data_IF_836445457961
#
_entry.id   IF_836445457961
#
_cell.length_a   1.000
_cell.length_b   1.000
_cell.length_c   1.000
_cell.angle_alpha   90.00
_cell.angle_beta   90.00
_cell.angle_gamma   90.00
#
_symmetry.space_group_name_H-M   'P 1'
#
loop_
_entity.id
_entity.type
_entity.pdbx_description
1 polymer ?
#
# COMPACT_ATOMS: atom_id res chain seq x y z
N UNK A 1 -15.33 1.76 10.81
CA UNK A 1 -14.71 1.58 9.15
C UNK A 1 -15.27 2.71 8.30
N UNK A 2 -16.43 2.51 7.81
CA UNK A 2 -16.93 3.53 6.85
C UNK A 2 -16.71 4.92 7.20
N UNK A 3 -16.50 5.65 8.22
CA UNK A 3 -15.93 6.83 8.44
C UNK A 3 -14.55 7.48 8.10
N UNK A 4 -13.97 6.50 8.46
CA UNK A 4 -12.45 6.49 8.30
C UNK A 4 -11.56 6.49 6.85
N UNK A 5 -12.57 5.59 5.68
CA UNK A 5 -12.54 5.35 4.60
C UNK A 5 -12.81 6.37 4.02
N UNK A 6 -13.99 7.32 4.32
CA UNK A 6 -14.21 8.04 3.61
C UNK A 6 -13.05 9.38 3.68
N UNK A 7 -13.02 9.67 5.14
CA UNK A 7 -11.61 10.38 5.44
C UNK A 7 -10.09 10.08 4.88
N UNK A 8 -9.98 8.84 4.67
CA UNK A 8 -8.54 8.52 4.11
C UNK A 8 -8.73 8.05 2.31
N UNK A 9 -9.89 7.86 1.74
CA UNK A 9 -10.09 8.10 0.19
C UNK A 9 -11.06 8.57 -0.67
N UNK A 10 -10.32 9.33 -1.01
CA UNK A 10 -11.59 10.46 -1.63
C UNK A 10 -12.02 10.17 -2.85
N UNK A 11 -11.10 8.71 -3.62
CA UNK A 11 -11.09 8.42 -4.37
C UNK A 11 -11.69 7.07 -4.35
N UNK A 12 -11.50 5.78 -3.58
CA UNK A 12 -11.81 4.76 -3.30
C UNK A 12 -13.20 4.92 -2.85
N UNK A 13 -13.81 5.35 -2.17
CA UNK A 13 -14.79 5.40 -1.05
C UNK A 13 -16.06 5.04 -1.81
N UNK A 14 -16.22 5.23 -2.84
CA UNK A 14 -17.15 5.23 -3.61
C UNK A 14 -17.57 3.97 -4.52
N UNK A 15 -16.59 3.74 -4.91
CA UNK A 15 -15.53 2.41 -5.51
C UNK A 15 -16.00 1.24 -4.57
N UNK A 16 -15.30 1.30 -3.37
CA UNK A 16 -15.88 0.23 -2.48
C UNK A 16 -16.82 0.11 -1.38
N UNK A 17 -17.36 1.05 -1.32
CA UNK A 17 -19.08 1.00 -1.19
C UNK A 17 -19.80 0.82 -1.68
N UNK A 18 -19.89 0.33 -2.99
CA UNK A 18 -20.57 -0.53 -4.19
C UNK A 18 -20.36 -1.65 -4.31
N UNK A 19 -19.33 -2.09 -3.60
CA UNK A 19 -19.01 -3.72 -3.59
C UNK A 19 -20.06 -4.73 -3.39
N UNK A 20 -20.37 -5.95 -3.10
CA UNK A 20 -21.31 -6.81 -2.48
C UNK A 20 -20.68 -7.34 -1.42
N UNK A 21 -21.61 -7.47 -0.70
CA UNK A 21 -21.06 -7.83 0.39
C UNK A 21 -20.05 -9.41 0.85
N UNK A 22 -18.84 -9.15 1.70
CA UNK A 22 -18.01 -10.01 1.75
C UNK A 22 -16.69 -9.51 1.30
N UNK A 23 -16.76 -9.23 -0.16
CA UNK A 23 -15.81 -8.75 -0.86
C UNK A 23 -15.55 -7.24 -0.64
N UNK A 24 -16.73 -6.39 -0.16
CA UNK A 24 -16.49 -5.01 0.34
C UNK A 24 -15.48 -4.78 1.16
N UNK A 25 -15.82 -5.65 2.29
CA UNK A 25 -15.00 -6.15 3.75
C UNK A 25 -13.55 -6.70 3.53
N UNK A 26 -13.33 -7.09 2.35
CA UNK A 26 -11.55 -7.70 1.88
C UNK A 26 -11.08 -6.28 1.12
N UNK A 27 -11.91 -5.69 0.52
CA UNK A 27 -11.30 -4.43 -0.53
C UNK A 27 -11.01 -3.58 0.66
N UNK A 28 -11.79 -3.13 1.72
CA UNK A 28 -11.65 -2.41 2.58
C UNK A 28 -10.77 -2.55 3.83
N UNK A 29 -11.04 -3.59 4.18
CA UNK A 29 -9.44 -4.39 5.43
C UNK A 29 -8.31 -4.18 4.25
N UNK A 30 -8.29 -4.33 3.22
CA UNK A 30 -7.05 -4.11 2.53
C UNK A 30 -6.15 -2.74 2.10
N UNK A 31 -7.37 -1.78 2.02
CA UNK A 31 -7.59 -0.33 1.77
C UNK A 31 -6.53 0.41 3.15
N UNK A 32 -7.18 -0.14 4.35
CA UNK A 32 -7.32 0.31 5.45
C UNK A 32 -5.90 -0.04 5.99
N UNK A 33 -5.78 -1.16 5.78
CA UNK A 33 -4.22 -1.99 6.75
C UNK A 33 -3.39 -1.51 5.33
N UNK A 34 -3.23 -1.29 4.34
CA UNK A 34 -2.14 -0.40 3.30
C UNK A 34 -2.18 0.68 3.82
N UNK A 35 -3.02 1.95 3.64
CA UNK A 35 -3.30 2.96 4.68
C UNK A 35 -2.60 3.46 5.50
N UNK A 36 -2.95 2.38 6.51
CA UNK A 36 -1.54 2.31 7.37
C UNK A 36 -0.63 2.33 7.67
N UNK A 37 0.01 1.60 7.12
CA UNK A 37 1.28 1.78 6.75
C UNK A 37 2.06 2.92 5.90
N UNK A 38 1.36 3.24 4.76
CA UNK A 38 1.23 4.55 4.11
C UNK A 38 1.68 5.93 4.60
N UNK A 39 0.60 5.68 5.88
CA UNK A 39 1.08 7.11 6.59
C UNK A 39 2.13 7.02 7.49
N UNK A 40 2.86 6.26 8.01
CA UNK A 40 3.58 5.77 8.73
C UNK A 40 4.90 6.24 7.62
N UNK A 41 5.11 5.88 6.50
CA UNK A 41 6.34 5.94 5.11
C UNK A 41 6.43 7.69 5.01
N UNK A 42 5.08 7.98 5.05
CA UNK A 42 5.07 9.77 4.95
C UNK A 42 4.69 10.50 5.95
N UNK A 43 5.30 10.07 6.98
CA UNK A 43 5.25 10.58 8.44
C UNK A 43 5.96 12.01 8.31
N UNK A 44 5.23 13.28 8.76
CA UNK A 44 6.70 14.33 8.15
C UNK A 44 7.58 14.48 9.76
N UNK A 45 7.12 13.47 10.80
CA UNK A 45 8.14 14.49 12.10
C UNK A 45 8.99 13.10 12.43
N UNK A 46 8.74 11.92 11.88
CA UNK A 46 9.54 10.83 12.04
C UNK A 46 10.89 10.55 10.83
N UNK A 47 11.98 10.33 12.00
CA UNK A 47 12.94 9.90 10.90
C UNK A 47 12.98 8.69 10.38
N UNK A 48 14.02 8.48 9.42
CA UNK A 48 13.93 7.23 8.52
C UNK A 48 13.90 5.84 9.17
N UNK A 49 14.74 5.98 10.20
CA UNK A 49 14.98 4.90 11.25
C UNK A 49 13.88 4.63 11.83
N UNK A 50 13.57 5.41 12.29
CA UNK A 50 12.30 5.60 13.29
C UNK A 50 11.19 5.07 12.18
N UNK A 51 10.58 5.48 11.12
CA UNK A 51 9.82 4.95 9.85
C UNK A 51 10.01 3.40 9.81
N UNK A 52 11.24 3.32 9.19
CA UNK A 52 12.03 1.35 9.12
C UNK A 52 11.67 0.42 10.15
N UNK A 53 12.31 1.02 11.37
CA UNK A 53 11.86 0.08 12.34
C UNK A 53 9.79 0.37 12.62
N UNK A 54 9.34 0.95 12.38
CA UNK A 54 7.80 1.12 13.07
C UNK A 54 7.37 -0.17 11.73
N UNK A 55 7.80 0.05 10.60
CA UNK A 55 7.09 -0.61 9.00
C UNK A 55 7.81 -2.21 9.23
N UNK A 56 8.64 -2.32 10.03
CA UNK A 56 9.21 -3.82 10.63
C UNK A 56 8.19 -4.46 11.57
N UNK A 57 8.70 -3.85 12.34
CA UNK A 57 7.57 -4.03 13.63
C UNK A 57 5.83 -4.32 13.30
N UNK A 58 5.66 -3.92 12.36
CA UNK A 58 4.17 -4.25 11.78
C UNK A 58 4.10 -5.23 11.07
N UNK A 59 4.81 -5.37 10.11
CA UNK A 59 5.27 -6.49 8.84
C UNK A 59 5.80 -7.64 10.03
N UNK A 60 6.33 -7.75 11.25
CA UNK A 60 6.55 -8.92 11.82
C UNK A 60 5.41 -9.50 12.66
N UNK A 61 4.57 -8.65 13.29
CA UNK A 61 3.49 -8.74 13.82
C UNK A 61 1.80 -9.27 12.86
N UNK A 62 2.08 -8.52 11.65
CA UNK A 62 1.25 -9.18 10.66
C UNK A 62 1.87 -10.69 10.27
N UNK A 63 2.70 -11.12 10.38
CA UNK A 63 3.24 -12.38 10.01
C UNK A 63 3.51 -13.42 11.00
N UNK A 64 2.99 -12.93 12.19
CA UNK A 64 2.73 -13.35 13.38
C UNK A 64 1.28 -13.71 13.57
N UNK A 65 0.49 -13.64 12.66
CA UNK A 65 -0.83 -14.05 12.92
C UNK A 65 -1.57 -15.29 11.69
N UNK A 66 -2.62 -15.76 12.10
CA UNK A 66 -2.89 -17.49 11.39
C UNK A 66 -4.04 -17.17 11.20
N UNK A 67 -5.23 -16.69 12.10
CA UNK A 67 -6.52 -16.68 12.16
C UNK A 67 -6.94 -15.32 12.24
N UNK A 68 -8.27 -14.88 11.90
CA UNK A 68 -9.06 -13.71 12.70
C UNK A 68 -9.63 -14.16 14.20
N UNK A 69 -9.51 -15.36 14.12
CA UNK A 69 -10.13 -15.82 15.82
C UNK A 69 -9.04 -15.86 16.63
N UNK A 70 -7.84 -15.48 16.44
CA UNK A 70 -6.57 -16.16 17.22
C UNK A 70 -5.48 -14.66 17.32
N UNK A 71 -6.61 -13.78 16.26
CA UNK A 71 -5.49 -12.20 15.77
C UNK A 71 -4.91 -11.80 17.45
N UNK A 72 -3.85 -11.31 17.47
CA UNK A 72 -3.30 -11.17 18.49
C UNK A 72 -3.12 -9.28 18.43
N UNK A 73 -4.04 -8.57 18.88
CA UNK A 73 -3.77 -7.03 18.48
C UNK A 73 -2.69 -6.67 19.14
N UNK A 74 -2.63 -7.12 20.05
CA UNK A 74 -1.44 -6.24 21.38
C UNK A 74 0.02 -6.86 20.75
N UNK A 75 0.14 -7.12 19.68
CA UNK A 75 1.44 -7.46 18.97
C UNK A 75 1.47 -5.98 17.94
N UNK A 76 0.09 -5.98 17.90
CA UNK A 76 0.36 -4.33 16.83
C UNK A 76 0.36 -2.88 17.77
N UNK A 77 -0.37 -3.33 18.69
CA UNK A 77 -0.11 -2.17 20.00
C UNK A 77 1.61 -2.09 20.56
N UNK A 78 2.23 -3.05 20.93
CA UNK A 78 3.23 -2.95 21.23
C UNK A 78 3.85 -2.68 20.10
N UNK A 79 4.09 -2.92 18.53
CA UNK A 79 4.58 -1.91 17.58
C UNK A 79 4.71 -0.48 17.93
N UNK A 80 4.00 -0.07 18.02
CA UNK A 80 3.41 1.16 18.16
C UNK A 80 3.54 2.35 19.18
N UNK A 81 4.18 1.49 20.85
CA UNK A 81 3.79 2.05 21.82
C UNK A 81 4.64 3.15 21.80
N UNK A 82 5.78 3.05 21.43
CA UNK A 82 6.47 4.64 21.59
C UNK A 82 6.16 5.66 20.52
N UNK A 83 5.27 5.44 19.64
CA UNK A 83 4.60 6.59 18.92
C UNK A 83 3.26 6.57 18.71
N UNK A 84 2.56 6.06 19.50
CA UNK A 84 1.28 6.15 19.42
C UNK A 84 0.39 7.38 19.14
N UNK A 85 0.96 8.53 20.00
CA UNK A 85 0.63 9.91 20.54
C UNK A 85 1.03 10.53 19.00
N UNK A 86 1.65 10.59 17.96
CA UNK A 86 2.39 10.93 16.95
C UNK A 86 1.18 10.07 15.57
N UNK A 87 0.88 8.84 15.86
CA UNK A 87 -0.11 8.18 14.60
C UNK A 87 -1.24 8.80 14.29
N UNK A 88 -1.84 8.98 13.12
CA UNK A 88 -2.93 9.18 12.26
C UNK A 88 -3.70 7.88 13.02
N UNK A 89 -5.29 8.07 12.89
CA UNK A 89 -6.54 7.09 13.98
C UNK A 89 -6.45 5.92 13.27
N UNK A 90 -5.93 5.94 11.26
CA UNK A 90 -6.20 4.70 10.47
C UNK A 90 -4.65 4.00 10.69
N UNK A 91 -3.54 4.38 11.37
CA UNK A 91 -2.79 3.67 11.72
C UNK A 91 -2.57 2.82 12.98
N UNK A 92 -2.88 3.68 14.24
CA UNK A 92 -2.97 2.75 15.72
C UNK A 92 -4.45 2.16 15.53
N UNK A 93 -5.41 1.57 14.55
CA UNK A 93 -6.61 0.87 14.54
C UNK A 93 -6.30 -0.12 13.23
N UNK A 94 -4.87 -0.60 13.41
CA UNK A 94 -4.59 -1.66 11.90
C UNK A 94 -5.19 -2.41 12.54
N UNK A 95 -5.14 -3.15 13.71
CA UNK A 95 -5.70 -4.05 14.08
C UNK A 95 -6.86 -4.49 13.88
N UNK A 96 -7.88 -3.53 14.00
CA UNK A 96 -9.07 -3.78 13.52
C UNK A 96 -9.39 -3.72 12.02
N UNK A 97 -8.53 -3.14 11.02
CA UNK A 97 -8.77 -3.61 9.77
C UNK A 97 -8.39 -4.43 9.58
N UNK A 98 -7.52 -4.99 10.25
CA UNK A 98 -7.12 -6.38 9.49
C UNK A 98 -7.88 -7.25 9.79
N UNK A 99 -8.70 -7.44 11.17
CA UNK A 99 -10.11 -8.45 10.91
C UNK A 99 -11.21 -8.24 10.61
N UNK A 100 -11.49 -7.26 9.36
CA UNK A 100 -12.38 -7.07 8.86
C UNK A 100 -12.63 -7.66 7.86
N UNK A 101 -11.56 -8.54 7.43
CA UNK A 101 -11.37 -9.17 5.99
C UNK A 101 -12.59 -10.45 6.64
N UNK A 102 -13.17 -11.32 5.80
CA UNK A 102 -13.90 -12.87 5.91
C UNK A 102 -12.42 -13.46 5.93
N UNK A 103 -12.63 -15.02 7.31
CA UNK A 103 -11.50 -15.11 7.66
C UNK A 103 -10.54 -15.92 6.77
N UNK A 104 -11.41 -16.34 5.60
CA UNK A 104 -11.07 -17.00 4.46
C UNK A 104 -9.92 -16.17 3.82
N UNK A 105 -9.75 -15.18 3.40
CA UNK A 105 -9.28 -14.16 2.43
C UNK A 105 -8.26 -13.39 3.55
N UNK A 106 -8.38 -13.11 4.88
CA UNK A 106 -7.84 -12.50 5.62
C UNK A 106 -6.09 -12.19 5.85
N UNK A 107 -5.95 -13.68 6.16
CA UNK A 107 -4.33 -13.70 6.07
C UNK A 107 -3.95 -13.37 4.81
N UNK A 108 -4.20 -13.27 3.51
CA UNK A 108 -3.60 -13.17 2.36
C UNK A 108 -3.29 -11.52 2.22
N UNK A 109 -4.41 -10.80 3.25
CA UNK A 109 -4.34 -9.30 3.07
C UNK A 109 -3.02 -8.68 4.02
N UNK A 110 -2.78 -9.93 5.27
CA UNK A 110 -1.76 -9.74 6.35
C UNK A 110 -0.57 -9.73 5.69
N UNK A 111 -0.35 -10.94 4.90
CA UNK A 111 1.00 -11.35 4.17
C UNK A 111 1.14 -9.83 2.64
N UNK A 112 -0.16 -9.60 2.06
CA UNK A 112 0.14 -8.28 1.03
C UNK A 112 0.99 -7.02 1.68
N UNK A 113 0.06 -6.79 3.31
CA UNK A 113 0.12 -5.41 3.94
C UNK A 113 1.46 -5.56 4.11
N UNK A 114 1.96 -6.92 5.36
CA UNK A 114 3.36 -7.29 5.58
C UNK A 114 4.52 -7.07 4.10
N UNK A 115 4.44 -7.59 3.82
CA UNK A 115 5.06 -7.60 2.60
C UNK A 115 5.10 -6.01 1.97
N UNK A 116 4.14 -5.23 2.11
CA UNK A 116 4.09 -3.29 1.70
C UNK A 116 4.95 -2.94 2.19
N UNK A 117 5.00 -3.47 3.92
CA UNK A 117 5.93 -2.74 4.58
C UNK A 117 6.84 -2.98 5.09
N UNK A 118 7.68 -4.23 4.60
CA UNK A 118 8.78 -4.44 4.55
C UNK A 118 9.51 -3.94 3.77
N UNK A 119 9.41 -3.78 2.03
CA UNK A 119 9.47 -2.67 0.92
C UNK A 119 9.37 -1.46 1.55
N UNK A 120 8.29 -0.73 2.16
CA UNK A 120 8.52 0.25 2.36
C UNK A 120 9.81 1.01 3.48
N UNK A 121 10.04 -0.13 4.80
CA UNK A 121 11.38 -0.34 5.62
C UNK A 121 12.65 -0.10 4.65
N UNK A 122 12.66 -1.18 3.86
CA UNK A 122 13.62 -0.79 2.63
C UNK A 122 13.76 0.74 2.15
N UNK A 123 12.70 1.03 1.53
CA UNK A 123 13.01 2.17 0.95
C UNK A 123 13.51 3.74 1.88
N UNK A 124 13.32 3.56 2.95
CA UNK A 124 12.98 4.72 3.97
C UNK A 124 14.49 4.15 4.47
N UNK A 125 14.94 2.84 4.69
CA UNK A 125 16.27 3.01 5.17
C UNK A 125 17.24 3.67 3.68
N UNK A 126 16.77 3.20 2.80
CA UNK A 126 17.59 3.92 1.78
C UNK A 126 17.28 5.55 1.26
N UNK A 127 16.59 5.79 2.09
CA UNK A 127 16.46 7.64 1.68
C UNK A 127 15.90 7.90 1.01
N UNK A 128 14.67 6.90 0.15
CA UNK A 128 13.58 6.70 -0.74
C UNK A 128 15.12 6.65 -2.62
N UNK A 129 16.20 6.58 -2.00
CA UNK A 129 17.25 7.02 -3.08
C UNK A 129 16.82 6.03 -4.50
N UNK A 130 16.01 6.65 -5.77
CA UNK A 130 16.01 6.14 -6.74
C UNK A 130 17.01 6.63 -8.15
N UNK A 131 18.00 5.68 -8.63
CA UNK A 131 19.01 5.61 -9.20
C UNK A 131 18.59 5.40 -10.67
N UNK A 132 18.28 4.61 -11.05
CA UNK A 132 17.98 4.00 -12.07
C UNK A 132 16.05 3.72 -12.61
N UNK A 133 15.63 3.26 -14.01
CA UNK A 133 14.33 3.31 -14.15
C UNK A 133 14.37 1.70 -13.05
N UNK A 134 15.34 0.40 -12.89
CA UNK A 134 14.94 -0.41 -12.41
C UNK A 134 14.44 -0.09 -11.10
N UNK A 135 15.31 0.66 -9.91
CA UNK A 135 14.79 1.28 -9.14
C UNK A 135 13.49 2.19 -8.52
N UNK A 136 13.04 2.53 -9.66
CA UNK A 136 11.59 2.96 -9.90
C UNK A 136 10.91 2.12 -10.46
N UNK A 137 11.14 0.87 -10.85
CA UNK A 137 10.39 -0.26 -11.28
C UNK A 137 10.28 -0.78 -10.21
N UNK A 138 11.33 -1.08 -8.70
CA UNK A 138 10.84 -2.14 -7.93
C UNK A 138 9.79 -1.19 -7.05
N UNK A 139 10.48 0.17 -6.79
CA UNK A 139 9.67 1.25 -5.77
C UNK A 139 7.73 0.88 -5.96
N UNK A 140 8.04 1.54 -7.40
CA UNK A 140 6.81 1.44 -7.68
C UNK A 140 5.81 0.27 -8.03
N UNK A 141 6.74 -1.11 -7.94
CA UNK A 141 5.99 -2.45 -8.00
C UNK A 141 6.02 -2.29 -6.11
N UNK A 142 6.78 -2.28 -5.53
CA UNK A 142 6.53 -2.13 -4.04
C UNK A 142 5.41 -2.08 -3.29
N UNK A 143 4.85 -0.60 -3.46
CA UNK A 143 4.01 0.24 -2.94
C UNK A 143 2.55 0.11 -3.89
N UNK A 144 2.90 0.03 -4.97
CA UNK A 144 1.59 -0.08 -5.91
C UNK A 144 1.37 -1.45 -6.31
N UNK A 145 2.19 -1.90 -7.64
CA UNK A 145 1.86 -2.89 -8.48
C UNK A 145 1.89 -3.90 -7.52
N UNK A 146 2.29 -4.48 -6.38
CA UNK A 146 1.87 -5.33 -5.28
C UNK A 146 0.20 -5.20 -5.28
N UNK A 147 -0.57 -4.50 -4.73
CA UNK A 147 -1.84 -4.19 -5.02
C UNK A 147 -2.40 -4.71 -5.73
N UNK A 148 -2.29 -4.48 -6.96
CA UNK A 148 -3.21 -5.06 -7.98
C UNK A 148 -2.98 -6.78 -7.81
N UNK A 149 -2.00 -6.90 -7.69
CA UNK A 149 -1.05 -8.66 -7.38
C UNK A 149 -2.82 -8.67 -6.09
N UNK A 150 -3.00 -7.74 -4.87
CA UNK A 150 -3.95 -8.81 -3.84
C UNK A 150 -4.95 -8.29 -4.77
N UNK A 151 -5.70 -7.30 -5.36
CA UNK A 151 -6.72 -7.19 -5.85
C UNK A 151 -7.14 -8.55 -6.69
N UNK A 152 -6.22 -8.94 -7.76
CA UNK A 152 -6.81 -10.10 -8.35
C UNK A 152 -7.14 -11.03 -7.43
N UNK A 153 -6.01 -11.45 -6.26
CA UNK A 153 -6.36 -12.53 -5.56
C UNK A 153 -7.89 -12.29 -4.80
N UNK A 154 -8.13 -11.19 -4.45
CA UNK A 154 -9.47 -10.50 -3.69
C UNK A 154 -10.80 -11.31 -4.65
N UNK A 155 -10.75 -10.44 -5.97
CA UNK A 155 -11.27 -11.08 -6.99
C UNK A 155 -11.54 -12.53 -7.62
N UNK A 156 -10.38 -13.53 -7.52
CA UNK A 156 -10.13 -14.52 -7.72
C UNK A 156 -10.92 -15.73 -6.83
N UNK A 157 -10.91 -15.10 -5.16
CA UNK A 157 -11.27 -15.76 -4.09
C UNK A 157 -12.99 -15.40 -4.27
N UNK A 158 -13.07 -14.41 -4.56
CA UNK A 158 -14.48 -14.04 -3.99
C UNK A 158 -15.28 -14.31 -6.16
N UNK A 159 -15.20 -14.23 -6.95
CA UNK A 159 -15.87 -14.24 -8.15
C UNK A 159 -15.29 -15.88 -8.90
N UNK A 160 -14.08 -16.37 -8.25
CA UNK A 160 -13.07 -17.04 -9.13
C UNK A 160 -12.83 -16.94 -10.34
N UNK A 161 -12.77 -15.33 -10.16
CA UNK A 161 -12.13 -14.81 -11.82
C UNK A 161 -10.96 -15.06 -11.94
N UNK A 162 -9.96 -14.76 -13.30
CA UNK A 162 -8.41 -15.34 -12.89
C UNK A 162 -8.29 -14.18 -13.93
N UNK A 163 -7.62 -12.88 -13.12
CA UNK A 163 -7.68 -11.43 -13.63
C UNK A 163 -6.05 -11.51 -14.25
N UNK A 164 -5.79 -10.63 -15.78
CA UNK A 164 -4.25 -10.93 -16.09
C UNK A 164 -3.34 -10.18 -14.90
N UNK A 165 -2.31 -10.69 -14.34
CA UNK A 165 -1.91 -10.33 -12.97
C UNK A 165 -0.86 -9.31 -13.49
N UNK A 166 -0.26 -9.27 -14.75
CA UNK A 166 0.69 -8.42 -15.38
C UNK A 166 0.19 -7.43 -15.52
N UNK A 167 -1.29 -7.20 -15.67
CA UNK A 167 -1.82 -5.95 -16.06
C UNK A 167 -2.17 -5.50 -14.94
N UNK A 168 -2.69 -5.94 -13.84
CA UNK A 168 -3.10 -5.40 -12.79
C UNK A 168 -1.50 -4.72 -11.81
N UNK A 169 -0.15 -5.30 -12.30
CA UNK A 169 0.84 -5.01 -11.95
C UNK A 169 1.24 -3.28 -12.27
N UNK A 170 1.10 -3.09 -14.26
CA UNK A 170 1.59 -1.97 -14.73
C UNK A 170 0.37 -1.18 -14.22
N UNK A 171 -1.02 -1.36 -13.78
CA UNK A 171 -1.88 -0.25 -13.99
C UNK A 171 -1.48 0.56 -12.43
N UNK A 172 -1.16 -0.45 -11.34
CA UNK A 172 -0.87 -0.24 -9.98
C UNK A 172 0.52 1.21 -10.17
N UNK A 173 1.21 0.68 -10.73
CA UNK A 173 2.94 0.81 -11.23
C UNK A 173 2.40 2.23 -11.89
N UNK A 174 1.53 2.24 -13.30
CA UNK A 174 1.52 3.58 -13.82
C UNK A 174 0.55 4.75 -12.72
N UNK A 175 -0.42 3.83 -11.94
CA UNK A 175 -0.74 5.03 -11.11
C UNK A 175 -0.17 5.45 -10.03
N UNK A 176 0.87 4.51 -9.57
CA UNK A 176 2.21 5.43 -8.62
C UNK A 176 3.10 6.13 -9.24
N UNK A 177 3.04 6.33 -10.48
CA UNK A 177 4.37 7.12 -11.18
C UNK A 177 3.50 8.65 -11.04
N UNK A 178 2.14 8.40 -11.67
CA UNK A 178 0.94 9.90 -11.37
C UNK A 178 1.28 10.76 -10.44
N UNK A 179 0.96 9.65 -9.41
CA UNK A 179 1.26 10.08 -8.49
C UNK A 179 2.66 10.65 -7.86
N UNK A 180 3.85 10.33 -7.93
CA UNK A 180 4.85 10.98 -8.18
C UNK A 180 5.00 11.93 -9.20
N UNK A 181 4.54 12.29 -10.11
CA UNK A 181 4.64 13.55 -10.93
C UNK A 181 3.86 14.83 -10.14
N UNK A 182 2.51 13.79 -10.08
CA UNK A 182 1.30 14.76 -9.26
C UNK A 182 2.13 15.76 -7.89
N UNK A 183 2.98 15.16 -6.83
CA UNK A 183 3.67 15.41 -5.55
C UNK A 183 5.13 15.73 -5.97
N UNK A 184 5.99 15.60 -7.19
CA UNK A 184 6.84 15.90 -7.05
C UNK A 184 7.42 16.91 -6.15
N UNK A 185 6.83 17.89 -6.69
CA UNK A 185 8.03 19.52 -5.76
C UNK A 185 7.53 19.34 -4.51
N UNK A 186 6.51 18.39 -3.99
CA UNK A 186 6.24 18.20 -2.33
C UNK A 186 7.32 17.08 -2.08
N UNK A 187 7.74 16.63 -2.50
CA UNK A 187 8.65 15.35 -2.31
C UNK A 187 10.22 15.72 -2.37
N UNK A 188 10.31 16.54 -3.65
CA UNK A 188 11.26 17.50 -3.32
C UNK A 188 11.93 18.46 -1.76
N UNK A 189 10.75 19.09 -1.46
CA UNK A 189 10.74 20.03 -0.33
C UNK A 189 11.07 18.76 1.30
N UNK A 190 10.65 18.13 1.02
CA UNK A 190 10.69 16.37 1.90
C UNK A 190 12.78 16.36 1.91
N UNK A 191 12.81 16.30 0.87
CA UNK A 191 14.22 15.68 0.49
C UNK A 191 14.76 14.52 0.13
N UNK A 192 13.32 14.57 -0.98
CA UNK A 192 13.02 13.06 -1.59
C UNK A 192 13.01 13.39 -3.26
N UNK A 193 13.75 12.67 -3.93
CA UNK A 193 13.38 12.60 -5.34
C UNK A 193 13.41 11.07 -5.72
N UNK A 194 11.93 10.98 -6.34
CA UNK A 194 11.72 9.79 -7.13
C UNK A 194 11.65 9.55 -8.17
N UNK A 195 12.50 10.64 -9.22
CA UNK A 195 12.88 10.36 -10.07
C UNK A 195 14.13 9.70 -10.67
N UNK A 196 14.31 8.80 -11.27
CA UNK A 196 15.95 8.43 -12.01
C UNK A 196 17.02 9.25 -12.40
N UNK A 197 17.93 8.81 -11.89
CA UNK A 197 18.98 10.31 -12.10
C UNK A 197 18.94 10.64 -13.39
N UNK A 198 18.89 11.92 -13.70
CA UNK A 198 18.50 12.54 -15.06
C UNK A 198 17.50 12.77 -15.81
N UNK A 199 16.21 12.18 -15.01
CA UNK A 199 15.07 12.61 -15.70
C UNK A 199 14.31 13.41 -15.26
N UNK A 200 13.44 13.86 -15.93
CA UNK A 200 12.58 14.93 -15.81
C UNK A 200 11.59 13.99 -16.02
N UNK A 201 10.40 15.70 -15.85
CA UNK A 201 8.95 15.23 -16.07
C UNK A 201 8.49 14.59 -17.24
N UNK A 202 9.14 14.84 -18.76
CA UNK A 202 8.87 14.20 -19.74
C UNK A 202 9.22 12.72 -19.68
N UNK A 203 10.27 12.37 -19.14
CA UNK A 203 10.54 10.93 -19.11
C UNK A 203 9.65 9.86 -17.94
N UNK A 204 9.27 10.66 -16.89
CA UNK A 204 8.64 10.04 -15.57
C UNK A 204 7.22 10.00 -16.21
N UNK A 205 6.45 11.18 -17.38
CA UNK A 205 5.19 11.21 -17.88
C UNK A 205 5.21 9.96 -18.94
N UNK A 206 6.21 9.50 -19.78
CA UNK A 206 6.53 8.76 -20.93
C UNK A 206 6.52 7.16 -19.92
N UNK A 207 6.92 7.03 -18.91
CA UNK A 207 6.93 5.83 -17.94
C UNK A 207 5.64 5.16 -17.68
N UNK A 208 5.23 6.19 -17.14
CA UNK A 208 3.77 6.69 -16.63
C UNK A 208 2.78 5.64 -17.46
N UNK A 209 2.56 6.40 -19.19
CA UNK A 209 1.54 6.31 -20.06
C UNK A 209 1.98 5.13 -20.59
N UNK A 210 3.62 4.84 -20.44
CA UNK A 210 3.92 2.92 -20.81
C UNK A 210 3.07 2.35 -19.82
N UNK A 211 3.16 2.55 -18.65
CA UNK A 211 2.52 1.37 -17.85
C UNK A 211 1.09 1.25 -17.51
N UNK A 212 0.65 2.63 -18.04
CA UNK A 212 -1.24 2.25 -18.05
C UNK A 212 -1.72 1.77 -19.60
N UNK A 213 -0.57 2.16 -20.73
CA UNK A 213 -0.94 1.47 -22.15
C UNK A 213 -0.61 -0.19 -21.79
N UNK A 214 -0.12 -0.47 -20.84
CA UNK A 214 -0.08 -2.16 -21.03
C UNK A 214 -0.61 -2.77 -20.05
N UNK A 215 -2.05 -2.01 -19.36
CA UNK A 215 -2.87 -2.09 -18.45
C UNK A 215 -4.52 -1.91 -19.52
N UNK A 216 -3.98 -1.26 -20.18
CA UNK A 216 -5.16 -0.95 -21.05
C UNK A 216 -6.19 -2.16 -21.93
N UNK A 217 -5.38 -3.30 -21.91
CA UNK A 217 -6.14 -4.95 -22.59
C UNK A 217 -6.75 -5.37 -21.86
N UNK A 218 -6.84 -5.02 -20.22
CA UNK A 218 -7.82 -5.47 -19.19
C UNK A 218 -8.96 -5.71 -19.43
N UNK A 219 -9.45 -4.69 -20.92
CA UNK A 219 -10.86 -4.23 -20.70
C UNK A 219 -11.93 -5.20 -21.28
N UNK A 220 -10.86 -6.35 -22.19
CA UNK A 220 -11.62 -6.99 -23.13
C UNK A 220 -12.09 -8.48 -22.43
#
# INVERSE_FOLDING_TARGET
MLKILEQTSRTFYLPIIRLPGGLQEAVASAYLCMRAIDEIEDHPELDRQQISSLLQSVSLALQGQHSVETFRHQDLTEAFQDNVSQLPEVTTRLGEWAVLAPSAIAPRIWEATSAMAERMALWANRGWTIISQSDLDRYTFGVAGAVGLLLCDLWGWFEGLQPERSHAISFGRGLQAVNILRNHKDDLARGVDFYPRGWGDKEMEAYARQKLSASENYSD
#
